data_IF_906048860416
#
_entry.id   IF_906048860416
#
_cell.length_a   1.000
_cell.length_b   1.000
_cell.length_c   1.000
_cell.angle_alpha   90.00
_cell.angle_beta   90.00
_cell.angle_gamma   90.00
#
_symmetry.space_group_name_H-M   'P 1'
#
loop_
_entity.id
_entity.type
_entity.pdbx_description
1 polymer ?
#
# COMPACT_ATOMS: atom_id res chain seq x y z
N UNK A 1 -2.90 12.66 -10.18
CA UNK A 1 -3.01 11.58 -9.06
C UNK A 1 -2.16 12.25 -7.65
N UNK A 2 -2.25 11.52 -6.84
CA UNK A 2 -1.31 12.36 -5.50
C UNK A 2 0.00 11.19 -5.35
N UNK A 3 0.80 11.77 -4.86
CA UNK A 3 2.24 10.91 -4.63
C UNK A 3 1.90 9.59 -3.65
N UNK A 4 2.33 8.79 -4.08
CA UNK A 4 2.61 7.47 -2.80
C UNK A 4 1.09 6.37 -3.52
N UNK A 5 0.46 7.18 -4.44
CA UNK A 5 -1.10 6.10 -4.66
C UNK A 5 -0.37 4.67 -5.77
N UNK A 6 -0.70 3.78 -6.18
CA UNK A 6 -0.60 2.59 -6.94
C UNK A 6 -1.74 2.26 -8.02
N UNK A 7 -0.95 1.81 -9.18
CA UNK A 7 -2.04 1.39 -10.31
C UNK A 7 -2.33 0.51 -10.29
N UNK A 8 -3.65 -0.01 -10.99
CA UNK A 8 -3.82 -1.95 -10.54
C UNK A 8 -4.05 -2.18 -12.26
N UNK A 9 -2.82 -2.83 -13.00
CA UNK A 9 -2.33 -2.95 -14.15
C UNK A 9 -3.63 -4.51 -14.62
N UNK A 10 -4.52 -4.47 -15.20
CA UNK A 10 -4.61 -5.88 -15.62
C UNK A 10 -3.98 -6.69 -17.33
N UNK A 11 -3.55 -8.08 -17.02
CA UNK A 11 -3.12 -8.41 -18.11
C UNK A 11 -3.69 -9.78 -17.99
N UNK A 12 -3.77 -10.07 -19.59
CA UNK A 12 -4.56 -11.68 -19.55
C UNK A 12 -3.45 -12.43 -20.25
N UNK A 13 -3.42 -13.79 -19.37
CA UNK A 13 -2.16 -14.70 -19.54
C UNK A 13 -2.56 -16.14 -19.07
N UNK A 14 -2.01 -16.65 -19.98
CA UNK A 14 -3.02 -18.45 -20.08
C UNK A 14 -4.15 -18.65 -19.95
N UNK A 15 -5.17 -18.01 -20.85
CA UNK A 15 -6.46 -17.17 -21.01
C UNK A 15 -7.13 -17.10 -19.65
N UNK A 16 -6.11 -16.41 -18.69
CA UNK A 16 -6.71 -16.23 -17.35
C UNK A 16 -6.51 -14.84 -17.15
N UNK A 17 -7.82 -13.84 -16.63
CA UNK A 17 -6.89 -12.51 -16.68
C UNK A 17 -6.55 -12.22 -14.64
N UNK A 18 -5.19 -11.27 -14.79
CA UNK A 18 -4.56 -11.38 -13.97
C UNK A 18 -4.41 -9.75 -13.48
N UNK A 19 -4.50 -9.36 -12.29
CA UNK A 19 -4.71 -8.15 -11.81
C UNK A 19 -3.68 -8.10 -10.68
N UNK A 20 -2.57 -7.03 -10.94
CA UNK A 20 -1.85 -6.73 -9.41
C UNK A 20 -1.85 -5.11 -9.42
N UNK A 21 -1.48 -4.91 -8.29
CA UNK A 21 -1.30 -3.28 -7.61
C UNK A 21 0.05 -2.99 -8.04
N UNK A 22 0.20 -1.77 -8.43
CA UNK A 22 1.92 -1.35 -8.46
C UNK A 22 1.83 0.02 -8.28
N UNK A 23 2.34 1.02 -7.18
CA UNK A 23 2.74 1.79 -6.72
C UNK A 23 3.66 2.86 -8.03
N UNK A 24 3.00 3.90 -7.83
CA UNK A 24 3.60 5.27 -8.77
C UNK A 24 5.05 5.12 -7.88
N UNK A 25 6.12 5.33 -9.21
CA UNK A 25 7.22 5.80 -8.68
C UNK A 25 7.88 7.13 -9.49
N UNK A 26 6.95 7.93 -10.45
CA UNK A 26 7.05 9.14 -10.97
C UNK A 26 6.07 10.36 -10.10
N UNK A 27 6.43 11.24 -10.41
CA UNK A 27 5.57 12.35 -9.74
C UNK A 27 4.58 12.70 -10.73
N UNK A 28 3.49 13.56 -9.86
CA UNK A 28 2.41 14.22 -10.70
C UNK A 28 2.90 15.02 -11.91
N UNK A 29 3.70 15.66 -11.46
CA UNK A 29 4.42 16.70 -12.77
C UNK A 29 5.20 16.36 -13.33
N UNK A 30 5.33 15.28 -13.54
CA UNK A 30 5.98 13.79 -14.70
C UNK A 30 4.66 13.62 -15.34
N UNK A 31 3.67 13.58 -14.76
CA UNK A 31 2.34 13.18 -15.96
C UNK A 31 2.10 14.48 -16.72
N UNK A 32 2.01 15.46 -16.06
CA UNK A 32 1.63 16.92 -16.20
C UNK A 32 2.39 17.27 -17.24
N UNK A 33 4.14 16.92 -17.45
CA UNK A 33 5.09 17.32 -17.88
C UNK A 33 4.60 16.75 -19.14
N UNK A 34 5.15 15.60 -19.22
CA UNK A 34 5.11 14.44 -20.74
C UNK A 34 4.14 13.56 -20.27
N UNK A 35 3.30 12.81 -20.12
CA UNK A 35 2.41 12.10 -19.52
C UNK A 35 2.69 10.88 -19.01
N UNK A 36 4.09 11.14 -18.77
CA UNK A 36 4.70 9.98 -18.07
C UNK A 36 4.15 9.31 -16.71
N UNK A 37 3.22 7.97 -16.69
CA UNK A 37 3.23 7.38 -15.21
C UNK A 37 4.46 6.23 -15.18
N UNK A 38 4.92 6.20 -14.26
CA UNK A 38 6.05 5.21 -14.10
C UNK A 38 5.47 4.16 -12.80
N UNK A 39 6.52 2.80 -13.18
CA UNK A 39 5.69 1.83 -11.55
C UNK A 39 7.11 0.78 -11.48
N UNK A 40 7.48 0.43 -10.40
CA UNK A 40 8.82 -0.30 -10.35
C UNK A 40 8.42 -1.47 -10.09
N UNK A 41 8.53 -2.75 -10.78
CA UNK A 41 8.33 -3.73 -10.89
C UNK A 41 9.52 -4.57 -10.25
N UNK A 42 9.25 -5.20 -9.11
CA UNK A 42 10.38 -6.80 -8.42
C UNK A 42 9.76 -7.96 -8.73
N UNK A 43 10.28 -8.66 -9.31
CA UNK A 43 10.01 -10.33 -9.87
C UNK A 43 9.64 -10.70 -8.20
N UNK A 44 8.29 -11.43 -8.57
CA UNK A 44 8.31 -12.13 -7.27
C UNK A 44 8.11 -13.61 -7.71
N UNK A 45 9.10 -14.75 -6.85
CA UNK A 45 9.27 -16.12 -7.20
C UNK A 45 7.78 -16.68 -7.15
N UNK A 46 7.74 -17.31 -8.37
CA UNK A 46 5.81 -18.09 -8.51
C UNK A 46 5.08 -17.16 -9.02
N UNK A 47 5.36 -15.69 -9.06
CA UNK A 47 4.67 -14.75 -9.65
C UNK A 47 4.51 -14.57 -10.97
N UNK A 48 3.01 -14.50 -11.08
CA UNK A 48 2.23 -14.13 -12.66
C UNK A 48 3.02 -13.43 -13.41
N UNK A 49 2.58 -12.08 -12.94
CA UNK A 49 2.51 -10.86 -13.70
C UNK A 49 4.12 -10.47 -13.25
N UNK A 50 4.47 -9.93 -12.26
CA UNK A 50 5.74 -9.72 -12.22
C UNK A 50 6.95 -10.25 -12.93
N UNK A 51 6.96 -11.19 -13.34
CA UNK A 51 7.93 -11.76 -14.40
C UNK A 51 7.40 -11.65 -16.22
N UNK A 52 6.30 -11.05 -16.07
CA UNK A 52 6.04 -10.77 -17.50
C UNK A 52 6.62 -9.43 -18.15
N UNK A 53 5.40 -8.17 -16.91
CA UNK A 53 5.94 -7.28 -16.94
C UNK A 53 7.48 -6.71 -16.82
N UNK A 54 8.69 -7.13 -16.15
CA UNK A 54 9.68 -7.22 -16.12
C UNK A 54 10.65 -7.78 -17.35
N UNK A 55 10.46 -8.94 -17.85
CA UNK A 55 10.89 -10.03 -18.80
C UNK A 55 10.10 -10.21 -19.81
N UNK A 56 8.88 -10.10 -20.37
CA UNK A 56 7.63 -9.96 -21.77
C UNK A 56 7.73 -8.70 -22.53
N UNK A 57 7.58 -8.22 -21.35
CA UNK A 57 7.17 -6.49 -22.52
C UNK A 57 7.86 -6.38 -23.14
N UNK A 58 7.60 -5.34 -23.98
CA UNK A 58 8.09 -4.16 -25.15
C UNK A 58 8.24 -3.41 -25.15
N UNK A 59 8.43 -1.98 -25.61
CA UNK A 59 8.02 -0.41 -26.06
C UNK A 59 7.15 -0.62 -26.97
N UNK A 60 5.92 0.08 -26.83
CA UNK A 60 4.86 -0.35 -28.14
C UNK A 60 3.92 -0.97 -27.21
N UNK A 61 4.10 -2.17 -26.59
CA UNK A 61 3.00 -2.73 -25.70
C UNK A 61 1.92 -2.04 -24.68
N UNK A 62 0.59 -2.48 -24.72
CA UNK A 62 -0.52 -1.91 -24.09
C UNK A 62 -0.42 -2.66 -23.16
N UNK A 63 -0.98 -2.13 -21.84
CA UNK A 63 -1.88 -2.61 -21.08
C UNK A 63 -2.81 -1.98 -20.56
N UNK A 64 -3.93 -2.98 -20.20
CA UNK A 64 -4.94 -1.98 -19.12
C UNK A 64 -4.94 -1.47 -17.38
N UNK A 65 -5.02 -0.64 -17.45
CA UNK A 65 -4.80 0.31 -16.21
C UNK A 65 -6.19 0.68 -15.60
N UNK A 66 -6.37 0.56 -14.11
CA UNK A 66 -7.33 1.15 -13.67
C UNK A 66 -6.81 3.03 -13.02
N UNK A 67 -7.88 3.75 -13.01
CA UNK A 67 -7.20 5.05 -12.41
C UNK A 67 -6.37 4.69 -11.05
N UNK A 68 -5.57 6.16 -10.64
CA UNK A 68 -5.09 5.88 -9.52
C UNK A 68 -5.59 5.82 -8.73
N UNK A 69 -5.07 5.16 -7.25
CA UNK A 69 -5.87 4.06 -6.49
C UNK A 69 -4.64 4.55 -4.78
N UNK A 70 -5.38 4.44 -3.95
CA UNK A 70 -4.58 4.38 -2.69
C UNK A 70 -4.62 5.69 -1.62
N UNK A 71 -4.41 5.16 -0.28
CA UNK A 71 -4.12 6.57 0.72
C UNK A 71 -3.21 6.69 1.29
N UNK A 72 -2.08 6.01 0.80
CA UNK A 72 -0.41 6.61 1.03
C UNK A 72 -0.22 7.66 0.92
N UNK A 73 -0.62 8.83 0.98
CA UNK A 73 -0.51 9.89 0.61
C UNK A 73 -0.73 11.01 1.77
N UNK A 74 -0.64 12.06 1.80
CA UNK A 74 -0.24 13.72 2.57
C UNK A 74 -0.91 14.38 1.86
N UNK A 75 -1.73 15.37 2.29
CA UNK A 75 -1.86 16.58 1.51
C UNK A 75 -0.08 17.32 1.70
N UNK A 76 -0.13 18.10 0.62
CA UNK A 76 1.52 18.38 0.35
C UNK A 76 1.02 20.15 0.47
N UNK A 77 1.42 20.97 0.80
CA UNK A 77 0.90 22.71 0.88
C UNK A 77 2.08 23.69 0.94
N UNK A 78 2.51 24.30 0.06
CA UNK A 78 3.68 24.97 -0.75
C UNK A 78 3.88 26.05 0.77
N UNK A 79 2.77 26.48 0.92
CA UNK A 79 2.22 27.43 1.67
C UNK A 79 2.12 27.36 3.31
N UNK A 80 2.38 25.99 3.36
CA UNK A 80 2.43 25.39 5.47
C UNK A 80 3.87 25.54 6.02
N UNK A 81 3.78 25.69 7.19
CA UNK A 81 4.76 25.18 8.00
C UNK A 81 5.93 24.29 7.89
N UNK A 82 7.20 24.56 7.89
CA UNK A 82 8.28 23.52 7.50
C UNK A 82 7.82 22.10 8.14
N UNK A 83 7.44 21.25 7.35
CA UNK A 83 7.50 19.65 7.88
C UNK A 83 8.90 18.87 7.91
N UNK A 84 8.68 17.99 8.60
CA UNK A 84 9.57 16.80 8.41
C UNK A 84 8.45 15.28 8.20
N UNK A 85 9.39 14.81 6.99
CA UNK A 85 8.40 13.35 6.71
C UNK A 85 9.70 12.43 7.10
N UNK A 86 9.16 11.19 7.46
CA UNK A 86 10.08 9.97 7.19
C UNK A 86 9.61 9.11 6.48
N UNK A 87 10.31 8.34 6.20
CA UNK A 87 9.84 6.86 5.50
C UNK A 87 10.48 5.38 5.78
N UNK A 88 9.84 4.69 6.33
CA UNK A 88 10.67 3.61 6.73
C UNK A 88 10.51 2.16 5.88
N UNK A 89 11.24 2.22 4.24
CA UNK A 89 10.32 1.22 3.19
C UNK A 89 11.91 0.08 3.09
N UNK A 90 11.33 -1.20 2.89
CA UNK A 90 12.23 -2.18 2.69
C UNK A 90 11.71 -2.67 1.17
N UNK A 91 12.59 -3.28 0.64
CA UNK A 91 12.99 -3.54 -0.87
C UNK A 91 11.80 -3.22 -1.83
N UNK A 92 10.93 -3.73 -2.20
CA UNK A 92 10.23 -2.47 -3.64
C UNK A 92 8.92 -1.67 -2.57
N UNK A 93 8.92 -2.00 -1.09
CA UNK A 93 8.71 -0.76 -0.37
C UNK A 93 9.08 0.67 -0.66
N UNK A 94 10.20 0.95 -1.40
CA UNK A 94 10.78 2.27 -2.59
C UNK A 94 9.70 2.81 -2.97
N UNK A 95 8.77 2.28 -4.12
CA UNK A 95 8.35 2.86 -5.17
C UNK A 95 7.48 4.19 -4.66
N UNK A 96 6.70 3.80 -3.84
CA UNK A 96 5.54 5.05 -3.60
C UNK A 96 6.40 6.01 -2.97
N UNK A 97 7.39 5.82 -1.66
CA UNK A 97 8.02 6.91 -1.43
C UNK A 97 9.19 7.11 -2.00
N UNK A 98 9.57 6.72 -3.08
CA UNK A 98 10.36 7.98 -4.33
C UNK A 98 9.15 8.68 -5.05
N UNK A 99 8.11 8.46 -5.14
CA UNK A 99 7.51 9.67 -5.83
C UNK A 99 6.89 10.76 -4.07
N UNK A 100 6.63 9.98 -3.22
CA UNK A 100 6.65 10.74 -1.90
C UNK A 100 7.59 11.74 -1.89
N UNK A 101 8.79 11.42 -1.58
CA UNK A 101 9.61 12.14 -1.26
C UNK A 101 10.24 13.17 -2.19
N UNK A 102 9.99 13.10 -3.72
CA UNK A 102 10.13 13.84 -4.95
C UNK A 102 9.05 15.24 -5.10
N UNK A 103 8.27 14.48 -4.48
CA UNK A 103 6.71 15.43 -5.25
C UNK A 103 7.13 16.64 -3.69
N UNK A 104 6.95 16.18 -2.14
CA UNK A 104 6.99 16.90 -1.06
C UNK A 104 8.47 17.66 -0.93
N UNK A 105 9.37 17.08 -1.26
CA UNK A 105 10.67 18.49 -1.74
C UNK A 105 10.61 19.05 -2.55
N UNK A 106 10.07 19.06 -3.65
CA UNK A 106 9.32 19.98 -4.56
C UNK A 106 8.58 20.81 -4.75
N UNK A 107 7.54 20.62 -3.71
CA UNK A 107 6.64 21.26 -3.71
C UNK A 107 5.82 22.33 -2.24
N UNK A 108 7.21 21.89 -1.17
CA UNK A 108 7.11 22.41 -0.09
C UNK A 108 8.86 22.60 0.68
N UNK A 109 8.94 24.02 -0.03
CA UNK A 109 10.30 24.53 -0.06
C UNK A 109 11.13 24.49 1.18
N UNK A 110 10.71 24.02 2.30
CA UNK A 110 11.14 24.12 3.68
C UNK A 110 11.14 23.10 4.63
N UNK A 111 10.21 21.95 3.98
CA UNK A 111 10.45 20.79 4.45
C UNK A 111 11.62 19.84 3.99
N UNK A 112 11.72 18.86 4.96
CA UNK A 112 12.54 17.87 5.28
C UNK A 112 12.32 16.58 4.96
N UNK A 113 13.05 15.17 4.19
CA UNK A 113 12.35 13.88 4.42
C UNK A 113 13.58 13.33 4.64
N UNK A 114 13.37 12.19 5.45
CA UNK A 114 13.94 11.27 6.20
C UNK A 114 13.58 9.83 5.38
N UNK A 115 14.56 9.33 4.61
CA UNK A 115 14.04 7.84 4.21
C UNK A 115 15.15 6.45 4.80
N UNK A 116 14.53 5.91 5.55
CA UNK A 116 15.30 4.77 6.22
C UNK A 116 15.18 3.69 5.03
N UNK A 117 15.70 3.01 4.44
CA UNK A 117 15.50 2.24 3.17
C UNK A 117 16.46 0.85 3.92
N UNK A 118 15.81 -0.10 4.04
CA UNK A 118 16.20 -1.72 4.02
C UNK A 118 16.33 -2.55 2.99
N UNK A 119 17.76 -3.35 2.84
CA UNK A 119 17.29 -3.86 2.27
C UNK A 119 18.44 -5.24 2.32
N UNK A 120 18.41 -6.29 1.64
CA UNK A 120 18.77 -7.47 1.87
C UNK A 120 20.92 -6.94 1.27
N UNK A 121 20.86 -6.91 0.51
CA UNK A 121 22.11 -6.10 -0.22
C UNK A 121 21.87 -5.05 -0.93
N UNK A 122 23.08 -4.14 -0.91
CA UNK A 122 22.88 -2.92 -2.07
C UNK A 122 22.83 -3.59 -3.65
N UNK A 123 23.11 -4.84 -4.15
CA UNK A 123 22.87 -5.17 -5.01
C UNK A 123 21.18 -5.57 -5.18
N UNK A 124 20.36 -5.78 -4.66
CA UNK A 124 19.14 -5.45 -4.26
C UNK A 124 18.49 -4.40 -4.06
N UNK A 125 18.68 -3.48 -3.88
CA UNK A 125 18.36 -2.32 -3.24
C UNK A 125 17.83 -1.48 -5.18
N UNK A 126 16.22 -1.16 -5.41
CA UNK A 126 15.74 -0.37 -6.22
C UNK A 126 16.01 1.12 -6.43
N UNK A 127 15.69 1.80 -7.21
CA UNK A 127 16.26 3.19 -7.29
C UNK A 127 17.67 3.48 -6.90
N UNK A 128 18.33 3.50 -6.98
CA UNK A 128 20.11 3.45 -6.09
C UNK A 128 19.93 4.91 -6.54
N UNK A 129 20.06 4.93 -8.01
CA UNK A 129 21.08 5.87 -8.57
C UNK A 129 19.52 7.03 -8.41
N UNK A 130 18.09 7.06 -8.75
CA UNK A 130 17.41 8.18 -8.38
C UNK A 130 17.35 8.45 -6.98
N UNK A 131 17.74 7.76 -6.01
CA UNK A 131 17.89 8.25 -4.81
C UNK A 131 18.88 9.10 -4.82
N UNK A 132 19.93 8.43 -5.20
CA UNK A 132 21.28 9.64 -4.91
C UNK A 132 21.18 10.92 -6.00
N UNK A 133 20.18 11.16 -7.13
CA UNK A 133 19.98 11.97 -7.76
C UNK A 133 19.03 13.02 -6.69
N UNK A 134 18.03 12.13 -6.35
CA UNK A 134 17.19 13.32 -4.99
C UNK A 134 18.07 13.72 -4.41
N UNK A 135 18.93 12.62 -3.49
CA UNK A 135 19.67 13.33 -2.41
C UNK A 135 20.47 14.95 -2.82
N UNK A 136 20.78 14.46 -4.30
CA UNK A 136 22.14 15.76 -4.42
C UNK A 136 21.42 16.69 -5.07
N UNK A 137 20.13 16.73 -5.54
CA UNK A 137 19.45 17.55 -5.80
C UNK A 137 18.78 18.60 -4.65
N UNK A 138 18.30 17.87 -3.25
CA UNK A 138 17.69 18.41 -2.04
C UNK A 138 18.75 18.17 -1.13
N UNK A 139 20.20 18.21 -1.35
CA UNK A 139 21.04 18.43 -0.64
C UNK A 139 20.73 17.93 1.15
N UNK A 140 21.05 19.08 1.62
CA UNK A 140 21.17 18.64 3.29
C UNK A 140 19.35 18.49 3.53
N UNK A 141 18.08 18.74 3.02
CA UNK A 141 16.83 18.41 2.80
C UNK A 141 16.00 17.25 2.65
N UNK A 142 17.17 15.92 2.07
CA UNK A 142 16.79 15.11 1.77
C UNK A 142 17.87 14.09 2.75
N UNK A 143 17.20 13.29 3.87
CA UNK A 143 18.57 12.17 4.74
C UNK A 143 18.27 10.13 4.36
N UNK A 144 19.07 10.34 3.75
CA UNK A 144 18.76 8.57 3.60
C UNK A 144 19.98 7.75 4.06
N UNK A 145 19.06 6.99 4.89
CA UNK A 145 19.78 5.99 6.03
C UNK A 145 19.68 4.36 5.02
N UNK A 146 20.36 3.60 4.39
CA UNK A 146 20.45 2.41 4.12
C UNK A 146 20.72 1.83 4.97
N UNK A 147 20.28 0.20 5.41
CA UNK A 147 20.46 -0.67 5.88
C UNK A 147 20.16 -2.00 5.21
N UNK A 148 21.68 -2.73 5.21
CA UNK A 148 21.70 -4.01 4.53
C UNK A 148 21.84 -4.93 5.91
N UNK A 149 20.60 -5.82 5.20
CA UNK A 149 20.69 -7.26 6.43
C UNK A 149 21.79 -8.07 6.12
N UNK A 150 22.35 -8.39 4.90
CA UNK A 150 23.48 -9.56 4.47
C UNK A 150 24.71 -8.85 4.04
N UNK A 151 24.84 -7.41 4.76
CA UNK A 151 26.08 -6.75 4.59
C UNK A 151 26.82 -6.70 5.61
N UNK A 152 28.14 -7.03 6.06
CA UNK A 152 28.49 -6.97 6.94
C UNK A 152 29.80 -5.60 6.97
N UNK A 153 28.84 -4.48 7.68
CA UNK A 153 29.95 -3.25 7.63
C UNK A 153 30.95 -3.40 8.99
N UNK A 154 32.12 -2.15 8.24
CA UNK A 154 33.63 -2.25 9.01
C UNK A 154 33.46 -1.88 10.08
N UNK A 155 32.10 -1.12 10.89
CA UNK A 155 31.20 -0.64 12.20
C UNK A 155 31.02 -1.91 13.17
N UNK A 156 30.76 -2.75 13.00
CA UNK A 156 31.07 -3.34 14.03
C UNK A 156 29.10 -3.36 14.97
N UNK A 157 28.58 -3.02 13.74
CA UNK A 157 26.72 -2.85 14.21
C UNK A 157 26.50 -4.33 13.80
N UNK A 158 26.28 -5.58 14.42
CA UNK A 158 25.75 -6.60 14.10
C UNK A 158 24.19 -5.88 13.52
N UNK A 159 23.65 -6.68 12.18
CA UNK A 159 22.56 -6.83 11.68
C UNK A 159 21.38 -5.73 11.38
N UNK A 160 21.52 -4.65 10.41
CA UNK A 160 20.88 -3.61 10.16
C UNK A 160 20.03 -3.88 9.40
N UNK A 161 18.81 -5.23 9.80
CA UNK A 161 18.23 -5.29 9.68
C UNK A 161 16.73 -4.16 10.20
N UNK A 162 16.28 -3.55 9.42
CA UNK A 162 14.81 -2.66 9.94
C UNK A 162 13.75 -3.76 10.81
N UNK A 163 14.04 -3.29 12.31
CA UNK A 163 13.43 -4.41 13.22
C UNK A 163 12.74 -3.15 14.50
N UNK A 164 12.20 -3.55 15.33
CA UNK A 164 11.86 -2.70 16.20
C UNK A 164 13.19 -2.57 17.45
N UNK A 165 14.27 -3.02 17.15
CA UNK A 165 15.63 -2.89 17.90
C UNK A 165 16.19 -1.72 17.28
N UNK A 166 16.45 -2.19 16.21
CA UNK A 166 16.86 -1.16 15.26
C UNK A 166 16.26 0.52 14.95
N UNK A 167 14.65 0.11 14.73
CA UNK A 167 14.22 1.71 14.71
C UNK A 167 14.16 2.75 16.14
N UNK A 168 14.26 1.77 17.49
CA UNK A 168 14.70 2.12 18.90
C UNK A 168 15.89 3.03 18.77
N UNK A 169 16.93 2.33 18.23
CA UNK A 169 18.00 2.91 17.89
C UNK A 169 18.25 4.14 17.03
N UNK A 170 17.76 4.01 15.99
CA UNK A 170 17.20 5.58 15.16
C UNK A 170 16.03 6.19 15.29
N UNK A 171 15.52 6.41 16.38
CA UNK A 171 14.37 6.85 17.36
C UNK A 171 15.45 8.02 17.78
N UNK A 172 16.35 6.74 18.82
CA UNK A 172 17.23 7.85 20.15
C UNK A 172 18.09 8.97 19.36
N UNK A 173 18.27 8.48 18.24
CA UNK A 173 19.71 9.24 17.89
C UNK A 173 18.74 10.27 16.30
N UNK A 174 19.41 9.55 15.33
CA UNK A 174 19.55 10.25 14.12
C UNK A 174 18.15 10.73 13.61
N UNK A 175 17.30 10.19 13.74
CA UNK A 175 15.46 10.33 13.83
C UNK A 175 14.86 10.27 14.91
N UNK A 176 14.51 11.46 15.59
CA UNK A 176 13.64 11.29 16.95
C UNK A 176 12.32 11.28 16.47
N UNK A 177 11.63 10.69 17.11
CA UNK A 177 10.21 10.88 17.01
C UNK A 177 9.28 11.86 16.88
N UNK A 178 9.73 12.63 17.78
CA UNK A 178 9.25 14.06 18.24
C UNK A 178 9.40 15.20 17.25
N UNK A 179 10.09 14.78 16.07
CA UNK A 179 10.52 15.90 15.53
C UNK A 179 9.81 15.63 13.74
N UNK A 180 9.13 14.16 13.90
CA UNK A 180 8.43 13.93 12.70
C UNK A 180 7.25 14.63 12.58
N UNK A 181 6.00 15.07 11.59
CA UNK A 181 5.04 15.51 11.27
C UNK A 181 4.33 14.13 10.80
N UNK A 182 5.10 13.40 9.75
CA UNK A 182 4.34 12.05 9.02
C UNK A 182 5.08 10.66 8.86
N UNK A 183 4.28 10.20 8.92
CA UNK A 183 5.21 8.73 8.78
C UNK A 183 4.66 7.85 7.61
N UNK A 184 5.64 7.31 6.66
CA UNK A 184 5.38 6.11 5.67
C UNK A 184 6.38 5.11 6.08
N UNK A 185 5.11 4.09 6.49
CA UNK A 185 5.63 2.66 6.67
C UNK A 185 5.54 1.50 4.96
N UNK A 186 6.54 1.44 4.40
CA UNK A 186 6.13 0.08 3.38
C UNK A 186 7.20 -0.51 3.20
N UNK A 187 6.58 -1.92 3.27
CA UNK A 187 7.27 -3.15 3.21
C UNK A 187 6.57 -4.22 3.59
N UNK A 188 7.58 -5.30 3.59
CA UNK A 188 6.72 -6.64 4.33
C UNK A 188 5.77 -6.47 6.21
N UNK A 189 4.67 -7.28 5.79
CA UNK A 189 4.04 -7.01 7.38
C UNK A 189 4.91 -7.09 8.90
N UNK A 190 6.07 -7.97 8.91
CA UNK A 190 6.44 -8.08 10.03
C UNK A 190 7.25 -6.42 10.56
N UNK A 191 7.57 -5.89 9.36
CA UNK A 191 8.66 -4.72 9.09
C UNK A 191 7.32 -3.73 9.86
N UNK A 192 6.39 -3.46 9.18
CA UNK A 192 5.44 -2.52 8.94
C UNK A 192 4.78 -2.91 10.60
N UNK A 193 4.25 -3.99 10.86
CA UNK A 193 4.07 -3.92 12.26
C UNK A 193 4.32 -3.78 13.34
N UNK A 194 5.92 -4.07 13.36
CA UNK A 194 6.67 -3.84 14.46
C UNK A 194 7.08 -2.32 14.71
N UNK A 195 7.17 -1.49 13.19
CA UNK A 195 7.33 -0.31 13.21
C UNK A 195 6.15 0.12 13.74
N UNK A 196 4.74 0.52 13.64
CA UNK A 196 3.93 0.73 14.15
C UNK A 196 3.65 0.68 15.58
N UNK A 197 4.29 -0.75 16.21
CA UNK A 197 4.10 -0.82 17.89
C UNK A 197 5.31 0.26 17.95
N UNK A 198 6.48 -0.02 18.03
CA UNK A 198 7.62 1.12 18.18
C UNK A 198 7.31 2.84 17.93
N UNK A 199 6.74 3.07 17.13
CA UNK A 199 5.92 4.45 17.11
C UNK A 199 5.04 4.87 18.08
N UNK A 200 4.41 3.94 18.27
CA UNK A 200 2.94 4.12 19.44
C UNK A 200 3.40 4.44 20.73
N UNK A 201 4.69 3.32 20.77
CA UNK A 201 5.16 3.68 22.21
C UNK A 201 5.99 4.98 22.72
N UNK A 202 6.25 5.17 21.30
CA UNK A 202 7.16 6.75 21.22
C UNK A 202 5.76 7.60 21.39
N UNK A 203 4.40 7.80 21.37
CA UNK A 203 3.92 8.59 21.81
C UNK A 203 2.95 9.32 20.26
N UNK A 204 3.63 8.08 19.16
CA UNK A 204 3.43 8.93 17.20
C UNK A 204 1.60 8.71 17.49
N UNK A 205 1.15 10.17 17.67
CA UNK A 205 -0.81 9.74 16.65
C UNK A 205 -1.02 8.69 15.37
N UNK A 206 -1.34 7.91 15.73
CA UNK A 206 -1.22 6.71 14.43
C UNK A 206 -2.40 7.36 13.55
N UNK A 207 -2.90 8.76 13.54
CA UNK A 207 -3.29 9.50 12.33
C UNK A 207 -2.36 9.93 11.43
N UNK A 208 -1.27 10.12 11.80
CA UNK A 208 -0.07 10.29 11.52
C UNK A 208 0.67 9.34 10.58
N UNK A 209 0.47 8.12 10.82
CA UNK A 209 0.97 7.13 10.35
C UNK A 209 0.34 6.25 8.87
N UNK A 210 0.99 6.34 8.03
CA UNK A 210 0.68 6.02 6.17
C UNK A 210 1.44 4.68 6.35
N UNK A 211 0.24 3.64 6.03
CA UNK A 211 1.28 2.07 5.93
C UNK A 211 0.88 1.09 5.34
N UNK A 212 1.54 0.74 3.64
CA UNK A 212 1.13 -0.18 2.92
C UNK A 212 1.67 -1.09 3.46
N UNK A 213 1.36 -2.62 2.58
CA UNK A 213 2.14 -4.05 2.59
C UNK A 213 2.26 -4.29 1.19
N UNK A 214 3.18 -4.95 0.89
CA UNK A 214 3.68 -5.43 -0.33
C UNK A 214 3.49 -6.93 -0.64
N UNK A 215 3.61 -7.28 0.46
CA UNK A 215 3.71 -9.29 0.39
C UNK A 215 3.28 -9.49 2.16
N UNK A 216 2.07 -10.18 2.04
CA UNK A 216 1.84 -10.96 3.51
C UNK A 216 1.81 -12.37 2.93
N UNK A 217 2.64 -13.06 3.58
CA UNK A 217 2.90 -14.58 3.54
C UNK A 217 1.18 -15.11 3.71
N UNK A 218 1.28 -16.20 2.65
CA UNK A 218 -0.10 -16.39 2.50
C UNK A 218 -0.26 -17.73 3.00
N UNK A 219 0.64 -18.46 4.23
CA UNK A 219 0.52 -19.51 5.47
C UNK A 219 -0.07 -18.75 6.44
N UNK A 220 -0.73 -17.45 6.88
CA UNK A 220 -1.76 -17.74 8.39
C UNK A 220 -2.31 -16.69 7.93
N UNK A 221 -4.10 -16.49 7.61
CA UNK A 221 -4.96 -15.58 7.48
C UNK A 221 -4.64 -14.80 8.91
N UNK A 222 -4.42 -13.86 9.49
CA UNK A 222 -4.29 -13.11 10.86
C UNK A 222 -5.58 -13.99 11.32
N UNK A 223 -5.12 -14.34 12.93
CA UNK A 223 -6.04 -15.13 13.50
C UNK A 223 -7.49 -14.58 13.55
N UNK A 224 -9.02 -14.56 13.18
CA UNK A 224 -9.66 -14.08 13.36
C UNK A 224 -9.58 -13.29 14.52
N UNK A 225 -10.44 -12.13 14.29
CA UNK A 225 -10.00 -10.96 15.50
C UNK A 225 -11.08 -11.29 16.33
N UNK A 226 -10.33 -11.29 17.77
CA UNK A 226 -11.31 -12.30 19.07
C UNK A 226 -12.68 -11.48 18.81
N UNK A 227 -13.83 -12.43 18.90
CA UNK A 227 -15.03 -11.53 18.67
C UNK A 227 -15.81 -11.84 16.87
N UNK A 228 -15.11 -12.23 15.99
CA UNK A 228 -15.50 -12.52 14.82
C UNK A 228 -16.75 -13.33 15.06
N UNK A 229 -17.75 -12.56 14.41
CA UNK A 229 -19.04 -13.21 14.12
C UNK A 229 -19.01 -14.73 12.85
N UNK A 230 -19.74 -16.01 13.21
CA UNK A 230 -20.30 -16.91 12.15
C UNK A 230 -20.89 -16.10 10.72
N UNK A 231 -20.57 -16.22 9.95
CA UNK A 231 -20.66 -16.11 8.72
C UNK A 231 -22.49 -16.42 8.55
N UNK A 232 -23.48 -16.09 7.69
CA UNK A 232 -24.80 -16.00 7.68
C UNK A 232 -24.38 -17.37 6.85
N UNK A 233 -25.06 -18.18 6.68
CA UNK A 233 -24.77 -19.76 6.05
C UNK A 233 -25.40 -19.29 3.89
N UNK A 234 -25.92 -18.18 3.82
CA UNK A 234 -25.65 -17.73 2.73
C UNK A 234 -26.86 -16.70 2.70
N UNK A 235 -26.39 -16.00 1.55
CA UNK A 235 -27.40 -13.93 1.68
C UNK A 235 -27.49 -13.84 0.18
N UNK A 236 -28.31 -12.25 -0.09
CA UNK A 236 -28.88 -12.09 -1.12
C UNK A 236 -27.83 -10.44 -0.91
N UNK A 237 -26.68 -10.35 -2.05
CA UNK A 237 -25.94 -9.41 -1.87
C UNK A 237 -26.65 -8.59 -3.30
N UNK A 238 -26.96 -6.95 -3.12
CA UNK A 238 -27.27 -6.01 -3.90
C UNK A 238 -25.77 -5.39 -3.78
N UNK A 239 -25.48 -5.15 -4.70
CA UNK A 239 -24.26 -4.12 -5.52
C UNK A 239 -24.64 -3.13 -6.45
N UNK A 240 -24.22 -1.96 -6.00
CA UNK A 240 -24.37 -1.04 -6.93
C UNK A 240 -22.72 -0.45 -7.28
N UNK A 241 -22.69 -0.25 -8.58
CA UNK A 241 -21.30 0.05 -9.24
C UNK A 241 -21.45 0.29 -10.46
N UNK A 242 -20.62 1.52 -10.87
CA UNK A 242 -21.20 2.46 -12.38
C UNK A 242 -22.35 2.47 -12.76
N UNK A 243 -23.20 2.80 -11.34
CA UNK A 243 -24.76 3.31 -11.40
C UNK A 243 -25.27 2.69 -11.71
N UNK A 244 -24.93 1.12 -11.96
CA UNK A 244 -25.85 0.13 -11.98
C UNK A 244 -26.27 -0.79 -10.40
N UNK A 245 -27.17 -1.31 -10.50
CA UNK A 245 -27.67 -2.11 -9.41
C UNK A 245 -27.89 -3.66 -10.08
N UNK A 246 -27.17 -5.03 -9.51
CA UNK A 246 -27.71 -6.09 -9.59
C UNK A 246 -27.59 -7.17 -8.18
N UNK A 247 -28.49 -7.52 -8.38
CA UNK A 247 -28.80 -8.42 -7.29
C UNK A 247 -27.86 -10.30 -7.46
N UNK A 248 -27.18 -10.64 -6.53
CA UNK A 248 -27.12 -12.15 -6.78
C UNK A 248 -26.99 -13.05 -5.19
N UNK A 249 -26.98 -13.86 -5.14
CA UNK A 249 -26.81 -14.97 -4.22
C UNK A 249 -25.51 -15.30 -3.80
N UNK A 250 -25.10 -15.17 -2.60
CA UNK A 250 -23.91 -15.43 -2.04
C UNK A 250 -24.24 -16.86 -1.20
N UNK A 251 -22.81 -17.49 -1.88
CA UNK A 251 -23.15 -19.14 -1.04
C UNK A 251 -22.55 -19.17 0.13
N UNK A 252 -22.44 -20.11 0.88
CA UNK A 252 -21.96 -20.52 1.76
C UNK A 252 -20.41 -20.53 1.94
N UNK A 253 -19.56 -19.92 2.46
CA UNK A 253 -17.89 -19.61 2.51
C UNK A 253 -17.72 -19.18 1.34
N UNK A 254 -18.34 -17.90 0.47
CA UNK A 254 -17.87 -17.02 -0.07
C UNK A 254 -17.95 -16.08 0.36
N UNK A 255 -16.76 -15.33 0.14
CA UNK A 255 -16.69 -13.35 0.08
C UNK A 255 -17.83 -12.84 -0.63
N UNK A 256 -17.83 -11.49 -0.19
CA UNK A 256 -18.50 -10.59 -0.79
C UNK A 256 -18.13 -10.07 -2.18
N UNK A 257 -17.19 -10.05 -2.44
CA UNK A 257 -16.52 -10.53 -3.90
C UNK A 257 -16.58 -11.24 -4.83
N UNK A 258 -15.94 -12.81 -4.58
CA UNK A 258 -16.01 -13.69 -5.43
C UNK A 258 -17.53 -13.63 -5.99
N UNK A 259 -18.58 -13.64 -4.66
CA UNK A 259 -20.50 -13.58 -5.09
C UNK A 259 -20.46 -12.37 -6.41
N UNK A 260 -20.02 -11.33 -6.20
CA UNK A 260 -19.65 -9.97 -6.59
C UNK A 260 -19.81 -10.10 -8.43
N UNK A 261 -18.45 -10.80 -8.48
CA UNK A 261 -17.21 -10.64 -9.49
C UNK A 261 -18.58 -12.48 -10.46
N UNK A 262 -18.57 -12.94 -9.98
CA UNK A 262 -19.38 -14.03 -10.65
C UNK A 262 -20.73 -13.30 -11.70
N UNK A 263 -20.52 -12.44 -11.35
CA UNK A 263 -21.88 -11.80 -12.25
C UNK A 263 -21.53 -9.82 -12.91
N UNK A 264 -20.82 -9.35 -12.60
CA UNK A 264 -20.24 -8.21 -12.62
C UNK A 264 -18.44 -8.57 -12.16
N UNK A 265 -17.55 -8.64 -13.05
CA UNK A 265 -16.64 -8.95 -13.47
C UNK A 265 -15.68 -8.14 -13.87
N UNK A 266 -16.40 -6.46 -13.73
CA UNK A 266 -15.84 -5.27 -13.87
C UNK A 266 -15.37 -4.65 -12.33
N UNK A 267 -16.42 -5.54 -11.19
CA UNK A 267 -15.87 -4.56 -9.75
C UNK A 267 -14.65 -4.55 -9.57
N UNK A 268 -14.32 -3.43 -8.69
CA UNK A 268 -12.69 -3.22 -8.57
C UNK A 268 -12.40 -4.17 -7.98
N UNK A 269 -11.24 -4.87 -8.17
CA UNK A 269 -9.98 -5.65 -7.05
C UNK A 269 -8.95 -5.96 -7.94
N UNK A 270 -8.30 -6.22 -7.22
CA UNK A 270 -6.52 -6.61 -7.28
C UNK A 270 -5.90 -7.54 -6.39
N UNK A 271 -5.38 -7.57 -5.30
CA UNK A 271 -4.49 -8.28 -4.19
C UNK A 271 -5.46 -9.15 -4.23
N UNK A 272 -6.93 -9.47 -3.42
CA UNK A 272 -7.80 -10.56 -3.13
C UNK A 272 -7.28 -10.62 -1.58
N UNK A 273 -6.49 -10.04 -0.78
CA UNK A 273 -5.72 -10.60 0.43
C UNK A 273 -5.86 -9.50 1.10
N UNK A 274 -6.59 -8.18 1.05
CA UNK A 274 -6.93 -7.33 1.56
C UNK A 274 -6.03 -5.79 2.00
N UNK A 275 -4.82 -5.83 1.36
CA UNK A 275 -3.57 -5.34 1.39
C UNK A 275 -3.56 -3.99 0.85
N UNK A 276 -4.26 -3.60 -0.45
CA UNK A 276 -4.35 -2.98 -1.83
C UNK A 276 -5.54 -2.15 -1.11
N UNK A 277 -6.92 -2.14 -0.60
CA UNK A 277 -8.14 -1.24 -0.84
C UNK A 277 -8.97 -1.39 -2.15
N UNK A 278 -8.33 -2.17 -2.86
CA UNK A 278 -9.25 -2.01 -4.47
C UNK A 278 -10.58 -2.19 -4.61
N UNK A 279 -10.93 -3.49 -3.58
CA UNK A 279 -12.31 -3.70 -3.38
C UNK A 279 -12.95 -2.88 -2.22
N UNK A 280 -12.83 -1.48 -1.93
CA UNK A 280 -12.97 -1.16 -0.99
C UNK A 280 -14.44 -0.64 -1.45
N UNK A 281 -15.74 -1.15 -0.38
CA UNK A 281 -17.33 -0.82 -0.84
C UNK A 281 -17.87 -0.24 0.45
N UNK A 282 -18.59 0.66 0.32
CA UNK A 282 -19.71 0.65 1.46
C UNK A 282 -20.98 0.22 2.04
N UNK A 283 -20.89 -0.56 3.39
CA UNK A 283 -22.23 -1.54 3.29
C UNK A 283 -23.08 -0.51 3.65
N UNK A 284 -24.23 -0.41 3.00
CA UNK A 284 -25.48 0.80 2.55
C UNK A 284 -26.99 0.05 3.22
N UNK A 285 -26.70 -1.49 3.28
CA UNK A 285 -27.92 -2.21 4.07
C UNK A 285 -27.22 -3.50 4.49
N UNK A 286 -28.03 -4.06 5.53
CA UNK A 286 -27.34 -5.34 6.04
C UNK A 286 -25.98 -5.15 7.15
N UNK A 287 -25.59 -6.41 7.38
CA UNK A 287 -23.62 -6.32 8.01
C UNK A 287 -23.10 -7.63 7.21
N UNK A 288 -21.84 -7.48 7.24
CA UNK A 288 -21.17 -8.16 6.88
C UNK A 288 -19.55 -7.64 8.10
N UNK A 289 -18.57 -8.84 7.58
CA UNK A 289 -17.77 -9.10 8.81
C UNK A 289 -16.48 -9.41 7.55
N UNK A 290 -15.37 -8.89 7.74
CA UNK A 290 -13.85 -8.78 7.59
C UNK A 290 -13.27 -10.07 8.32
N UNK A 291 -12.52 -10.93 7.21
CA UNK A 291 -11.71 -11.77 8.38
C UNK A 291 -10.53 -11.05 8.44
N UNK A 292 -9.87 -10.05 7.43
CA UNK A 292 -8.95 -9.34 8.05
C UNK A 292 -9.10 -8.25 7.30
N UNK A 293 -8.24 -7.20 7.89
CA UNK A 293 -8.06 -5.57 7.70
C UNK A 293 -6.62 -5.33 7.59
N UNK A 294 -6.26 -4.74 6.46
CA UNK A 294 -4.61 -4.29 6.82
C UNK A 294 -4.46 -2.64 6.58
N UNK A 295 -5.48 -2.37 5.37
CA UNK A 295 -5.78 -0.99 5.19
C UNK A 295 -6.54 0.13 5.28
N UNK A 296 -7.74 -0.52 5.57
CA UNK A 296 -8.72 0.52 6.15
C UNK A 296 -9.04 1.28 7.10
N UNK A 297 -8.70 2.80 7.77
CA UNK A 297 -8.70 3.58 8.76
C UNK A 297 -10.09 3.02 9.49
N UNK A 298 -9.50 3.01 11.01
CA UNK A 298 -11.08 2.93 11.79
C UNK A 298 -12.09 3.76 11.78
N UNK A 299 -11.90 5.00 11.23
CA UNK A 299 -13.20 6.13 10.89
C UNK A 299 -13.48 5.20 9.57
N UNK A 300 -12.86 4.95 8.43
CA UNK A 300 -13.56 4.44 7.22
C UNK A 300 -14.61 2.85 7.91
N UNK A 301 -14.07 2.49 8.61
CA UNK A 301 -14.57 1.19 9.33
C UNK A 301 -15.71 1.39 9.80
N UNK A 302 -16.18 2.79 10.61
CA UNK A 302 -16.96 3.17 11.68
C UNK A 302 -18.49 3.45 10.22
N UNK A 303 -17.62 4.41 9.05
CA UNK A 303 -18.67 4.55 8.59
C UNK A 303 -18.82 3.92 7.32
N UNK A 304 -18.90 2.82 7.83
CA UNK A 304 -19.44 0.96 7.29
C UNK A 304 -18.38 0.87 5.86
N UNK A 305 -17.37 1.15 5.70
CA UNK A 305 -16.75 0.82 4.54
C UNK A 305 -16.02 -0.42 5.00
N UNK A 306 -16.07 -1.55 4.18
CA UNK A 306 -15.47 -2.89 3.57
C UNK A 306 -14.31 -3.45 2.78
N UNK A 307 -13.77 -4.45 3.03
CA UNK A 307 -12.66 -5.08 1.87
C UNK A 307 -13.92 -6.05 1.84
N UNK A 308 -14.30 -6.27 0.03
CA UNK A 308 -15.03 -7.11 -0.21
C UNK A 308 -14.43 -7.93 -0.34
N UNK A 309 -13.09 -8.15 -0.55
CA UNK A 309 -12.52 -9.72 -0.92
C UNK A 309 -12.01 -10.04 0.40
N UNK A 310 -12.41 -10.09 1.44
CA UNK A 310 -12.15 -10.26 3.09
C UNK A 310 -13.70 -10.41 3.81
N UNK A 311 -14.36 -10.41 2.99
CA UNK A 311 -16.42 -9.86 3.97
C UNK A 311 -16.68 -10.97 3.30
N UNK A 312 -17.90 -11.26 4.43
CA UNK A 312 -18.39 -12.72 4.59
C UNK A 312 -20.03 -11.97 5.18
N UNK A 313 -20.88 -12.36 5.00
CA UNK A 313 -22.53 -11.67 4.83
C UNK A 313 -22.65 -12.40 6.49
N UNK A 314 -22.97 -11.63 7.29
CA UNK A 314 -23.83 -11.19 8.48
C UNK A 314 -25.34 -11.87 8.96
N UNK A 315 -26.33 -10.93 7.50
CA UNK A 315 -27.47 -10.65 7.51
C UNK A 315 -27.97 -11.39 6.02
N UNK A 316 -29.08 -11.77 6.08
CA UNK A 316 -29.89 -12.88 4.94
C UNK A 316 -29.80 -11.67 3.49
N UNK A 317 -29.13 -10.33 4.01
CA UNK A 317 -29.67 -9.48 2.68
C UNK A 317 -28.00 -8.47 2.96
N UNK A 318 -27.55 -8.19 2.29
CA UNK A 318 -26.35 -7.26 2.58
C UNK A 318 -26.03 -6.43 0.78
N UNK A 319 -26.31 -4.84 1.42
CA UNK A 319 -26.33 -3.90 0.03
C UNK A 319 -25.17 -3.41 0.08
N UNK A 320 -24.51 -3.36 -1.20
CA UNK A 320 -22.54 -2.83 -1.18
C UNK A 320 -23.16 -1.72 -2.14
N UNK A 321 -22.78 -0.52 -2.02
CA UNK A 321 -22.64 0.56 -3.04
C UNK A 321 -20.42 0.87 -2.76
N UNK A 322 -20.24 0.54 -4.39
CA UNK A 322 -18.42 0.69 -4.51
C UNK A 322 -18.63 2.38 -5.14
N UNK A 323 -19.92 2.93 -5.86
CA UNK A 323 -19.98 4.33 -6.18
C UNK A 323 -19.88 5.33 -5.07
N UNK A 324 -19.90 4.95 -3.50
CA UNK A 324 -19.68 5.65 -2.41
C UNK A 324 -18.12 6.64 -2.54
N UNK A 325 -17.13 7.30 -2.78
CA UNK A 325 -15.78 7.49 -2.34
C UNK A 325 -15.73 8.04 -1.39
#
# INVERSE_FOLDING_TARGET
FAPGQYVTLRAHREGTEIRRAYSLCSTPRQLDADGTLRIGVRTVDGGRLSPYLARELAPGDTLDVLAPQGHFTTPLDPGHHRRHYAALAAGSGITPVLSLAATALATEPTSTFTVVYANRSAASAMFTEELADLKDRYGRRLHLLRLFSRETHHIGLPHQRLDAPTLRTLLAGPLPAAVVDTWFLCGPQAMVGGARDVLAEQGVAAATIHAELFHTQPDTPPAPAEGTRAPHPGAELTLRHGGHTSTVPVQPGQTLLDAGLAHRPELPFSCLNGVCATCRARVVGGRAEMASNWTLTEEEIADNYILTCQASPLTPTVDLDYDVV
#
